data_IF_858450316812
#
_entry.id   IF_858450316812
#
_cell.length_a   1.000
_cell.length_b   1.000
_cell.length_c   1.000
_cell.angle_alpha   90.00
_cell.angle_beta   90.00
_cell.angle_gamma   90.00
#
_symmetry.space_group_name_H-M   'P 1'
#
loop_
_entity.id
_entity.type
_entity.pdbx_description
1 polymer ?
#
# COMPACT_ATOMS: atom_id res chain seq x y z
N UNK A 1 15.60 -19.51 14.92
CA UNK A 1 14.78 -19.30 14.05
C UNK A 1 14.38 -18.04 13.34
N UNK A 2 14.38 -17.71 12.25
CA UNK A 2 13.90 -16.01 11.45
C UNK A 2 12.91 -15.38 11.94
N UNK A 3 13.33 -14.71 12.93
CA UNK A 3 12.07 -13.78 13.69
C UNK A 3 12.01 -12.94 12.84
N UNK A 4 11.53 -13.18 11.75
CA UNK A 4 11.01 -11.96 10.55
C UNK A 4 9.81 -11.74 10.33
N UNK A 5 9.19 -10.81 10.54
CA UNK A 5 7.91 -10.45 10.52
C UNK A 5 7.87 -11.00 9.44
N UNK A 6 6.04 -11.59 8.96
CA UNK A 6 5.92 -12.42 7.94
C UNK A 6 5.40 -10.64 6.79
N UNK A 7 5.62 -10.60 5.44
CA UNK A 7 5.56 -9.63 4.74
C UNK A 7 4.50 -9.77 3.77
N UNK A 8 3.56 -8.76 3.96
CA UNK A 8 2.42 -8.86 2.99
C UNK A 8 1.65 -7.72 2.00
N UNK A 9 1.78 -8.08 0.71
CA UNK A 9 0.92 -6.73 0.09
C UNK A 9 -0.20 -6.89 -0.53
N UNK A 10 -0.59 -5.86 -0.20
CA UNK A 10 -2.34 -5.46 -0.08
C UNK A 10 -2.83 -5.28 -1.19
N UNK A 11 -3.18 -6.15 -2.54
CA UNK A 11 -4.13 -5.57 -3.80
C UNK A 11 -5.08 -4.95 -3.23
N UNK A 12 -5.62 -3.44 -3.92
CA UNK A 12 -6.75 -3.38 -3.81
C UNK A 12 -7.38 -2.35 -4.50
N UNK A 13 -9.12 -2.16 -4.78
CA UNK A 13 -9.01 -1.35 -5.67
C UNK A 13 -8.72 0.18 -5.57
N UNK A 14 -8.99 1.34 -5.81
CA UNK A 14 -8.92 3.03 -5.63
C UNK A 14 -10.03 3.33 -4.20
N UNK A 15 -11.20 2.58 -4.33
CA UNK A 15 -12.35 2.87 -3.84
C UNK A 15 -12.07 2.30 -2.19
N UNK A 16 -11.11 1.59 -1.75
CA UNK A 16 -11.19 0.62 -0.77
C UNK A 16 -10.35 1.07 0.06
N UNK A 17 -9.64 2.68 -0.48
CA UNK A 17 -8.87 3.05 -0.22
C UNK A 17 -8.80 3.16 1.60
N UNK A 18 -9.82 3.68 2.03
CA UNK A 18 -9.71 4.33 4.10
C UNK A 18 -9.80 2.95 4.37
N UNK A 19 -10.78 1.94 3.69
CA UNK A 19 -10.35 0.12 4.51
C UNK A 19 -9.33 -0.61 4.49
N UNK A 20 -8.55 -0.12 3.60
CA UNK A 20 -7.28 -1.19 3.47
C UNK A 20 -5.91 -0.80 4.54
N UNK A 21 -6.27 0.75 4.74
CA UNK A 21 -5.24 1.86 5.49
C UNK A 21 -5.36 1.18 6.82
N UNK A 22 -6.96 1.24 7.39
CA UNK A 22 -6.86 0.32 8.45
C UNK A 22 -7.07 -1.24 8.26
N UNK A 23 -7.02 -1.64 7.54
CA UNK A 23 -6.75 -2.99 7.81
C UNK A 23 -5.05 -3.41 7.79
N UNK A 24 -3.89 -2.15 6.76
CA UNK A 24 -2.88 -2.74 7.02
C UNK A 24 -2.07 -2.35 8.58
N UNK A 25 -3.10 -1.49 9.02
CA UNK A 25 -2.42 -0.92 10.29
C UNK A 25 -2.74 -2.46 11.14
N UNK A 26 -3.96 -2.96 11.33
CA UNK A 26 -4.26 -3.66 12.15
C UNK A 26 -2.86 -5.24 11.88
N UNK A 27 -2.99 -5.13 10.42
CA UNK A 27 -1.96 -6.30 10.50
C UNK A 27 -0.25 -5.97 11.24
N UNK A 28 -0.12 -4.74 11.17
CA UNK A 28 1.09 -4.20 11.94
C UNK A 28 1.39 -4.42 13.09
N UNK A 29 0.01 -3.94 13.62
CA UNK A 29 -0.15 -4.17 15.45
C UNK A 29 0.21 -5.79 15.65
N UNK A 30 -0.39 -6.78 14.92
CA UNK A 30 -0.13 -8.27 14.92
C UNK A 30 0.91 -9.05 14.32
N UNK A 31 2.28 -8.06 13.96
CA UNK A 31 3.38 -8.84 13.65
C UNK A 31 3.56 -8.59 12.57
N UNK A 32 2.42 -8.34 11.34
CA UNK A 32 2.28 -8.78 10.09
C UNK A 32 3.03 -7.40 9.64
N UNK A 33 4.21 -7.56 8.38
CA UNK A 33 4.83 -6.25 7.80
C UNK A 33 3.88 -6.11 6.31
N UNK A 34 2.86 -5.25 6.82
CA UNK A 34 1.91 -5.06 5.93
C UNK A 34 2.41 -3.50 4.85
N UNK A 35 2.52 -3.37 3.52
CA UNK A 35 2.49 -2.39 2.76
C UNK A 35 0.73 -2.54 1.92
N UNK A 36 0.46 -1.14 1.57
CA UNK A 36 -0.48 -0.92 0.68
C UNK A 36 0.26 0.08 -0.58
N UNK A 37 -0.53 0.00 -1.62
CA UNK A 37 -0.47 0.68 -2.71
C UNK A 37 -0.35 1.82 -2.71
N UNK A 38 0.01 3.19 -2.08
CA UNK A 38 -0.52 4.92 -2.03
C UNK A 38 -0.29 5.19 -3.09
N UNK A 39 -0.10 5.23 -4.10
CA UNK A 39 0.56 5.78 -5.61
C UNK A 39 -0.87 6.07 -6.34
N UNK A 40 -1.66 6.62 -5.80
CA UNK A 40 -2.76 7.42 -7.24
C UNK A 40 -1.61 8.04 -8.04
N UNK A 41 -1.37 7.36 -9.06
CA UNK A 41 -1.17 7.65 -10.71
C UNK A 41 -2.24 8.24 -10.65
N UNK A 42 -2.44 9.84 -10.37
CA UNK A 42 -3.23 10.78 -10.73
C UNK A 42 -3.46 10.70 -12.58
N UNK A 43 -4.25 10.58 -13.34
CA UNK A 43 -4.05 10.51 -14.77
C UNK A 43 -3.74 12.14 -15.01
N UNK A 44 -2.17 12.13 -15.00
CA UNK A 44 -1.73 13.32 -15.52
C UNK A 44 0.09 13.34 -15.20
N UNK A 45 0.10 12.82 -14.29
CA UNK A 45 1.53 13.20 -13.56
C UNK A 45 2.81 12.87 -14.55
N UNK A 46 2.93 12.11 -15.48
CA UNK A 46 3.95 12.37 -16.22
C UNK A 46 4.03 12.44 -18.21
N UNK A 47 4.15 13.58 -18.52
CA UNK A 47 4.53 13.84 -19.10
C UNK A 47 4.67 14.97 -19.88
N UNK A 48 5.41 15.32 -18.90
CA UNK A 48 5.59 17.27 -19.91
C UNK A 48 6.92 17.14 -20.74
N UNK A 49 6.48 17.04 -21.62
CA UNK A 49 7.32 17.16 -23.03
C UNK A 49 7.97 18.72 -22.78
N UNK A 50 9.02 18.68 -22.84
CA UNK A 50 10.10 19.55 -22.26
C UNK A 50 10.70 19.89 -23.42
N UNK A 51 10.24 20.47 -24.83
CA UNK A 51 11.15 20.94 -25.83
C UNK A 51 12.34 21.82 -25.40
#
# INVERSE_FOLDING_TARGET
MNDVAPKVFISHASEDKPFVREFAKRLRDNGVDAWVDEWEILPGDKAELHK
#
